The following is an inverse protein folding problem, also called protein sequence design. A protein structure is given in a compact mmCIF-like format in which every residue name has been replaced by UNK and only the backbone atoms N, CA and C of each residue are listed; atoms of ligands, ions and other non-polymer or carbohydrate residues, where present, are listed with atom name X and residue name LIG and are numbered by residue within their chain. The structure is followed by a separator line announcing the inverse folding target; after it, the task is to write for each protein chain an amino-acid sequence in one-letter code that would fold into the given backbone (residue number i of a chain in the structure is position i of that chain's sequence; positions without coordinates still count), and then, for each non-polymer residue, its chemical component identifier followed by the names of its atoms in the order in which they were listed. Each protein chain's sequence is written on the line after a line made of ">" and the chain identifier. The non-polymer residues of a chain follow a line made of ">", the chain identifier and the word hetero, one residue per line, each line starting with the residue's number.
data_IF_421209112529
#
_entry.id   IF_421209112529
#
_cell.length_a   1.000
_cell.length_b   1.000
_cell.length_c   1.000
_cell.angle_alpha   90.00
_cell.angle_beta   90.00
_cell.angle_gamma   90.00
#
_symmetry.space_group_name_H-M   'P 1'
#
loop_
_entity.id
_entity.type
_entity.pdbx_description
1 polymer ?
#
# COMPACT_ATOMS: atom_id res chain seq x y z
N UNK A 1 -7.04 3.63 -15.38
CA UNK A 1 -5.87 3.66 -15.00
C UNK A 1 -5.67 4.91 -14.08
N UNK A 2 -5.53 6.09 -14.13
CA UNK A 2 -5.82 7.30 -13.68
C UNK A 2 -6.92 6.95 -12.02
N UNK A 3 -8.36 6.60 -12.39
CA UNK A 3 -8.98 5.71 -11.84
C UNK A 3 -8.71 5.47 -10.45
N UNK A 4 -8.02 3.93 -10.88
CA UNK A 4 -7.25 3.09 -9.88
C UNK A 4 -6.12 3.70 -9.31
N UNK A 5 -5.25 4.78 -9.51
CA UNK A 5 -4.60 5.19 -8.58
C UNK A 5 -4.93 6.39 -7.64
N UNK A 6 -6.05 6.95 -7.71
CA UNK A 6 -6.98 7.26 -7.07
C UNK A 6 -7.49 6.62 -5.81
N UNK A 7 -8.25 5.88 -6.20
CA UNK A 7 -8.51 4.45 -5.22
C UNK A 7 -7.56 3.66 -4.83
N UNK A 8 -6.57 3.99 -4.82
CA UNK A 8 -5.39 3.25 -4.35
C UNK A 8 -5.31 4.71 -3.28
N UNK A 9 -4.72 5.67 -3.69
CA UNK A 9 -4.81 6.76 -2.77
C UNK A 9 -5.66 7.26 -1.47
N UNK A 10 -6.80 7.18 -1.84
CA UNK A 10 -7.75 6.97 -1.07
C UNK A 10 -8.02 5.85 -0.04
N UNK A 11 -7.81 4.52 0.03
CA UNK A 11 -7.20 3.55 0.35
C UNK A 11 -6.11 3.88 1.78
N UNK A 12 -4.83 4.06 1.08
CA UNK A 12 -3.94 4.67 1.76
C UNK A 12 -4.56 5.70 2.64
N UNK A 13 -4.57 7.08 2.65
CA UNK A 13 -4.63 8.38 2.67
C UNK A 13 -5.36 8.89 3.58
N UNK A 14 -6.64 8.34 3.16
CA UNK A 14 -8.56 9.08 3.74
C UNK A 14 -7.90 8.95 5.24
N UNK A 15 -9.13 9.90 5.70
CA UNK A 15 -9.31 9.72 7.09
C UNK A 15 -9.51 8.29 7.54
N UNK A 16 -9.82 7.39 6.98
CA UNK A 16 -10.29 5.74 6.88
C UNK A 16 -9.04 5.10 6.86
N UNK A 17 -8.22 5.16 5.78
CA UNK A 17 -7.32 4.72 4.91
C UNK A 17 -6.29 3.95 6.00
N UNK A 18 -5.69 3.39 4.91
CA UNK A 18 -4.59 1.76 6.10
C UNK A 18 -4.06 2.85 6.93
N UNK A 19 -3.24 3.41 5.93
CA UNK A 19 -2.19 4.50 7.40
C UNK A 19 -2.39 5.54 8.19
N UNK A 20 -3.47 5.73 7.57
CA UNK A 20 -3.64 6.53 8.85
C UNK A 20 -4.70 5.97 10.10
N UNK A 21 -5.51 4.81 9.68
CA UNK A 21 -5.33 4.06 10.64
C UNK A 21 -4.20 3.88 11.26
N UNK A 22 -3.88 3.08 10.66
CA UNK A 22 -2.40 2.83 11.28
C UNK A 22 -2.07 3.79 12.73
N UNK A 23 -1.59 5.14 12.22
CA UNK A 23 -0.66 6.06 12.69
C UNK A 23 -2.02 6.38 13.95
N UNK A 24 -3.42 6.47 13.56
CA UNK A 24 -4.17 6.55 15.21
C UNK A 24 -4.11 5.62 16.04
N UNK A 25 -3.88 4.11 15.78
CA UNK A 25 -4.22 3.35 16.58
C UNK A 25 -5.26 2.59 16.65
N UNK A 26 -5.91 2.95 15.42
CA UNK A 26 -7.42 2.33 14.81
C UNK A 26 -7.13 0.86 14.39
N UNK A 27 -5.71 0.19 14.44
CA UNK A 27 -5.85 -1.46 14.14
C UNK A 27 -5.54 -1.28 12.66
N UNK A 28 -5.17 -2.49 12.29
CA UNK A 28 -4.50 -3.20 10.61
C UNK A 28 -6.21 -3.36 10.14
N UNK A 29 -6.09 -2.51 9.00
CA UNK A 29 -7.81 -2.87 8.34
C UNK A 29 -7.85 -3.76 7.13
N UNK A 30 -8.26 -5.11 7.55
CA UNK A 30 -7.94 -6.03 6.90
C UNK A 30 -8.50 -5.24 5.41
N UNK A 31 -9.82 -5.24 5.26
CA UNK A 31 -10.39 -5.08 4.25
C UNK A 31 -10.19 -3.90 3.39
N UNK A 32 -9.42 -2.87 3.60
CA UNK A 32 -8.29 -2.01 3.06
C UNK A 32 -7.12 -2.94 2.49
N UNK A 33 -6.41 -3.68 3.51
CA UNK A 33 -5.41 -4.32 2.91
C UNK A 33 -5.59 -5.41 1.45
N UNK A 34 -6.85 -5.90 1.92
CA UNK A 34 -7.16 -6.76 1.00
C UNK A 34 -7.46 -5.79 -0.39
N UNK A 35 -8.26 -4.92 -0.45
CA UNK A 35 -8.64 -3.89 -1.28
C UNK A 35 -7.51 -2.98 -2.14
N UNK A 36 -6.42 -2.80 -1.17
CA UNK A 36 -5.07 -2.43 -2.14
C UNK A 36 -4.52 -3.57 -2.91
N UNK A 37 -4.15 -4.74 -2.27
CA UNK A 37 -3.52 -5.79 -2.72
C UNK A 37 -3.78 -6.37 -4.17
N UNK A 38 -5.36 -6.63 -4.31
CA UNK A 38 -5.68 -6.51 -5.45
C UNK A 38 -5.93 -5.55 -6.71
N UNK A 39 -5.87 -4.07 -6.28
CA UNK A 39 -5.62 -2.83 -6.87
C UNK A 39 -4.04 -2.63 -7.64
N UNK A 40 -3.09 -3.25 -6.92
CA UNK A 40 -1.81 -3.09 -7.02
C UNK A 40 -2.01 -4.33 -8.07
N UNK A 41 -2.60 -5.34 -8.09
CA UNK A 41 -1.95 -6.67 -9.09
C UNK A 41 -3.18 -6.60 -10.48
N UNK A 42 -3.92 -5.15 -10.19
CA UNK A 42 -4.36 -4.55 -10.99
C UNK A 42 -3.72 -3.61 -11.67
N UNK A 43 -2.90 -2.83 -11.66
CA UNK A 43 -2.27 -1.87 -11.72
C UNK A 43 -1.02 -2.07 -12.60
N UNK A 44 -0.19 -3.47 -11.81
CA UNK A 44 0.78 -4.31 -12.46
C UNK A 44 0.59 -4.88 -13.82
N UNK A 45 -0.84 -5.00 -13.87
CA UNK A 45 -0.93 -6.16 -14.72
C UNK A 45 -1.17 -4.68 -16.34
N UNK A 46 -2.04 -3.32 -15.42
CA UNK A 46 -2.22 -2.33 -16.41
C UNK A 46 -0.54 -1.79 -16.99
N UNK A 47 0.45 -1.76 -16.31
CA UNK A 47 1.45 -1.44 -16.48
C UNK A 47 2.38 -1.88 -17.07
N UNK A 48 2.07 -3.24 -17.17
CA UNK A 48 3.22 -4.59 -18.00
C UNK A 48 3.28 -3.76 -19.41
N UNK A 49 2.70 -3.17 -19.79
CA UNK A 49 2.98 -2.91 -21.45
C UNK A 49 3.41 -1.35 -21.71
N UNK A 50 3.95 -0.86 -20.33
CA UNK A 50 4.13 0.84 -20.53
C UNK A 50 5.60 0.62 -20.08
N UNK A 51 6.26 1.81 -20.98
CA UNK A 51 7.82 2.04 -19.89
C UNK A 51 7.42 3.23 -19.05
N UNK A 52 6.99 3.51 -18.77
CA UNK A 52 6.85 4.59 -17.48
C UNK A 52 5.08 4.12 -17.01
N UNK A 53 5.14 4.64 -15.52
CA UNK A 53 4.36 4.74 -14.43
C UNK A 53 4.36 6.19 -13.87
N UNK A 54 2.87 6.49 -13.63
CA UNK A 54 2.39 7.70 -13.09
C UNK A 54 3.32 8.02 -12.09
N UNK A 55 4.32 9.51 -11.80
CA UNK A 55 5.06 9.81 -10.59
C UNK A 55 4.33 9.98 -9.72
N UNK A 56 3.27 9.95 -9.50
CA UNK A 56 2.06 10.15 -8.23
C UNK A 56 2.10 8.49 -7.68
N UNK A 57 2.37 7.42 -8.36
CA UNK A 57 2.42 6.27 -8.36
C UNK A 57 3.59 6.06 -7.07
N UNK A 58 4.88 6.30 -7.68
CA UNK A 58 5.98 6.53 -7.20
C UNK A 58 6.52 7.06 -5.74
N UNK A 59 5.28 8.33 -5.99
CA UNK A 59 5.48 9.24 -4.88
C UNK A 59 4.54 8.12 -3.79
N UNK A 60 3.56 7.73 -3.57
CA UNK A 60 2.68 6.90 -2.83
C UNK A 60 3.73 5.34 -2.33
N UNK A 61 4.45 4.82 -3.40
CA UNK A 61 4.90 3.65 -2.98
C UNK A 61 6.17 3.92 -2.20
N UNK A 62 7.02 4.84 -2.22
CA UNK A 62 8.57 5.15 -1.59
C UNK A 62 7.89 5.29 -0.49
N UNK A 63 6.55 5.76 -0.05
CA UNK A 63 6.35 6.35 1.46
C UNK A 63 5.41 5.45 2.31
N UNK A 64 5.40 4.08 1.13
CA UNK A 64 4.20 3.53 2.25
C UNK A 64 4.99 2.35 3.35
N UNK A 65 5.82 1.86 2.92
CA UNK A 65 6.91 0.94 4.01
C UNK A 65 7.42 1.82 4.90
N UNK A 66 7.91 3.04 5.05
CA UNK A 66 8.33 3.58 6.36
C UNK A 66 7.00 4.44 7.15
N UNK A 67 6.12 4.28 6.42
CA UNK A 67 4.69 4.86 6.86
C UNK A 67 4.31 3.34 8.06
N UNK A 68 4.37 2.38 7.14
CA UNK A 68 3.86 1.05 7.89
C UNK A 68 5.01 1.12 9.50
N UNK A 69 6.14 1.28 8.98
CA UNK A 69 7.79 0.77 9.72
C UNK A 69 7.01 1.42 11.11
N UNK A 70 7.22 2.86 10.65
CA UNK A 70 6.86 3.71 11.98
C UNK A 70 5.55 4.20 12.70
N UNK A 71 4.36 3.73 12.22
CA UNK A 71 3.41 3.67 12.69
C UNK A 71 2.61 1.99 13.67
N UNK A 72 3.88 0.97 12.97
CA UNK A 72 4.14 -0.77 13.59
C UNK A 72 4.13 -0.36 15.43
N UNK A 73 5.26 0.64 15.79
CA UNK A 73 5.26 1.03 17.04
C UNK A 73 4.27 1.20 18.06
N UNK A 74 3.54 1.77 17.76
CA UNK A 74 1.97 2.01 18.33
C UNK A 74 1.93 0.24 19.02
N UNK A 75 1.58 -0.60 18.48
CA UNK A 75 1.00 -1.51 18.56
C UNK A 75 1.81 -3.07 19.48
N UNK A 76 1.04 -3.65 20.12
CA UNK A 76 2.21 -5.32 20.58
C UNK A 76 2.51 -5.85 19.57
N UNK A 77 3.17 -7.03 20.51
CA UNK A 77 4.51 -7.42 19.19
C UNK A 77 3.77 -8.64 18.30
N UNK A 78 2.90 -9.12 18.83
CA UNK A 78 1.77 -10.19 17.83
C UNK A 78 1.39 -9.08 16.50
N UNK A 79 0.54 -7.95 16.94
CA UNK A 79 0.22 -6.79 15.85
C UNK A 79 1.60 -6.11 14.81
N UNK A 80 2.35 -6.10 15.55
CA UNK A 80 3.43 -5.89 14.67
C UNK A 80 3.82 -6.94 13.94
N UNK A 81 4.14 -8.01 14.29
CA UNK A 81 4.45 -9.43 13.00
C UNK A 81 3.77 -9.17 11.87
N UNK A 82 2.60 -8.80 12.29
CA UNK A 82 0.80 -8.95 11.62
C UNK A 82 1.57 -8.01 10.51
N UNK A 83 1.27 -6.18 10.86
CA UNK A 83 1.85 -5.13 10.15
C UNK A 83 2.90 -5.60 8.82
N UNK A 84 3.80 -5.82 9.77
CA UNK A 84 5.11 -6.43 9.03
C UNK A 84 5.43 -6.94 7.49
N UNK A 85 4.21 -8.17 8.19
CA UNK A 85 3.90 -9.08 6.97
C UNK A 85 3.19 -8.76 6.27
N UNK A 86 1.89 -7.31 6.33
CA UNK A 86 1.26 -6.97 4.84
C UNK A 86 2.13 -5.78 4.91
N UNK A 87 3.30 -5.17 5.54
CA UNK A 87 3.67 -4.32 4.69
C UNK A 87 5.01 -5.04 3.42
N UNK A 88 5.59 -6.08 4.17
CA UNK A 88 6.24 -6.76 3.21
C UNK A 88 5.73 -7.54 2.25
N UNK A 89 4.12 -8.05 2.15
CA UNK A 89 3.20 -8.28 0.80
C UNK A 89 2.45 -7.49 -0.13
N UNK A 90 2.46 -6.04 0.59
CA UNK A 90 2.30 -5.02 0.00
C UNK A 90 3.59 -4.40 -1.23
N UNK A 91 4.45 -4.03 -0.64
CA UNK A 91 5.70 -3.87 -1.00
C UNK A 91 6.50 -5.22 -2.65
N UNK A 92 6.47 -6.13 -2.35
CA UNK A 92 5.93 -7.07 -3.04
C UNK A 92 4.93 -6.83 -4.30
N UNK A 93 3.75 -6.59 -4.01
CA UNK A 93 3.26 -5.61 -5.41
C UNK A 93 3.50 -5.13 -5.91
N UNK A 94 4.59 -3.86 -5.26
CA UNK A 94 4.47 -2.70 -5.36
C UNK A 94 5.87 -2.74 -6.44
N UNK A 95 6.80 -4.19 -6.08
CA UNK A 95 7.81 -4.29 -6.78
C UNK A 95 7.24 -4.88 -8.57
N UNK A 96 6.11 -5.42 -8.35
CA UNK A 96 6.00 -6.14 -9.49
C UNK A 96 4.90 -5.27 -10.57
N UNK A 97 4.57 -3.84 -9.80
CA UNK A 97 3.93 -2.37 -10.74
C UNK A 97 5.73 -1.61 -11.21
N UNK A 98 6.84 -2.52 -10.61
CA UNK A 98 7.43 -1.56 -11.12
C UNK A 98 8.95 -2.61 -11.75
N UNK A 99 8.74 -3.47 -11.64
CA UNK A 99 9.91 -4.65 -12.26
C UNK A 99 9.04 -5.28 -13.51
N UNK A 100 8.04 -5.16 -13.22
CA UNK A 100 7.55 -5.89 -15.27
C UNK A 100 7.85 -4.97 -16.18
N UNK A 101 8.74 -5.09 -16.55
CA UNK A 101 8.82 -4.71 -17.92
C UNK A 101 9.79 -5.91 -18.95
#
# INVERSE_FOLDING_TARGET
>A
MENKLMVLEELLLSDNGLLVSLRLGDGLKQDKVEMICKLLEELAKDWASIDCIPKKAVDLFIDFYPAMESSCGLYNEEEQVLIMDVADKIMDLIRECVTSN
#
